data_IF_089956925816
#
_entry.id   IF_089956925816
#
_cell.length_a   1.000
_cell.length_b   1.000
_cell.length_c   1.000
_cell.angle_alpha   90.00
_cell.angle_beta   90.00
_cell.angle_gamma   90.00
#
_symmetry.space_group_name_H-M   'P 1'
#
loop_
_entity.id
_entity.type
_entity.pdbx_description
1 polymer ?
#
# COMPACT_ATOMS: atom_id res chain seq x y z
N UNK A 1 1.20 -13.31 4.90
CA UNK A 1 0.37 -13.17 3.80
C UNK A 1 -0.03 -11.19 4.21
N UNK A 2 0.04 -10.53 2.83
CA UNK A 2 -0.17 -9.09 3.64
C UNK A 2 -1.53 -8.76 2.44
N UNK A 3 -2.09 -7.63 3.73
CA UNK A 3 -3.48 -6.91 3.09
C UNK A 3 -3.06 -5.18 2.69
N UNK A 4 -3.30 -4.87 2.23
CA UNK A 4 -3.39 -3.66 1.92
C UNK A 4 -5.05 -2.57 1.74
N UNK A 5 -4.95 -1.96 2.91
CA UNK A 5 -6.27 -1.16 3.02
C UNK A 5 -6.23 0.08 3.25
N UNK A 6 -7.26 0.87 1.95
CA UNK A 6 -7.35 1.94 1.83
C UNK A 6 -8.08 2.78 2.83
N UNK A 7 -7.27 3.58 4.03
CA UNK A 7 -7.96 4.21 5.06
C UNK A 7 -9.18 5.35 4.47
N UNK A 8 -9.18 5.99 3.37
CA UNK A 8 -10.42 6.61 3.22
C UNK A 8 -11.24 5.88 2.82
N UNK A 9 -11.58 4.84 2.27
CA UNK A 9 -12.55 4.23 1.72
C UNK A 9 -13.56 3.11 2.78
N UNK A 10 -12.13 2.42 3.16
CA UNK A 10 -12.03 0.98 4.87
C UNK A 10 -12.01 -0.43 3.27
N UNK A 11 -11.37 0.08 2.44
CA UNK A 11 -11.29 -1.47 1.48
C UNK A 11 -10.32 -2.29 1.13
N UNK A 12 -10.44 -3.20 1.21
CA UNK A 12 -8.81 -4.02 1.28
C UNK A 12 -8.49 -3.77 -0.40
N UNK A 13 -7.90 -3.09 -0.69
CA UNK A 13 -7.27 -2.72 -2.32
C UNK A 13 -6.23 -3.71 -3.06
N UNK A 14 -5.44 -4.86 -1.88
CA UNK A 14 -4.72 -5.64 -2.23
C UNK A 14 -4.52 -6.97 -1.40
N UNK A 15 -3.95 -7.77 -1.59
CA UNK A 15 -3.29 -8.97 -0.83
C UNK A 15 -2.81 -9.87 -1.59
N UNK A 16 -1.45 -10.44 -0.66
CA UNK A 16 -0.54 -11.17 -1.39
C UNK A 16 0.57 -11.20 -0.25
N UNK A 17 1.43 -12.19 -1.31
CA UNK A 17 2.41 -12.88 -0.25
C UNK A 17 4.41 -11.77 -0.40
N UNK A 18 4.08 -10.66 -1.35
CA UNK A 18 5.06 -9.84 -1.94
C UNK A 18 4.71 -8.46 -1.60
N UNK A 19 5.22 -7.64 -0.25
CA UNK A 19 4.53 -6.98 -0.12
C UNK A 19 5.11 -5.56 -1.02
N UNK A 20 6.55 -5.36 -1.54
CA UNK A 20 6.83 -4.55 -2.87
C UNK A 20 5.88 -4.44 -3.60
N UNK A 21 5.44 -5.76 -4.30
CA UNK A 21 4.30 -5.44 -5.33
C UNK A 21 2.88 -4.78 -5.26
N UNK A 22 2.65 -4.96 -3.47
CA UNK A 22 1.24 -4.56 -3.51
C UNK A 22 1.58 -3.01 -2.77
N UNK A 23 2.86 -2.41 -2.58
CA UNK A 23 2.86 -0.98 -2.97
C UNK A 23 3.07 -0.37 -3.48
N UNK A 24 3.60 -0.67 -5.17
CA UNK A 24 3.94 -0.46 -6.47
C UNK A 24 2.76 0.13 -6.95
N UNK A 25 2.63 1.41 -7.28
CA UNK A 25 1.12 2.45 -8.34
C UNK A 25 0.12 2.23 -7.47
N UNK A 26 0.45 2.67 -6.03
CA UNK A 26 -0.35 2.81 -4.98
C UNK A 26 -1.13 4.46 -5.52
N UNK A 27 -2.36 4.42 -5.55
CA UNK A 27 -2.67 5.71 -6.19
C UNK A 27 -2.88 6.71 -4.13
N UNK A 28 -2.10 8.26 -4.95
CA UNK A 28 -2.00 9.35 -3.89
C UNK A 28 -3.22 8.83 -2.82
N UNK A 29 -2.64 8.71 -1.45
CA UNK A 29 -3.69 8.27 -0.40
C UNK A 29 -3.36 7.66 1.05
N UNK A 30 -4.27 6.93 2.11
CA UNK A 30 -3.42 6.86 3.28
C UNK A 30 -4.40 5.67 3.08
N UNK A 31 -3.43 4.52 3.42
CA UNK A 31 -3.11 3.41 3.55
C UNK A 31 -2.51 2.33 4.70
N UNK A 32 -2.93 1.11 4.73
CA UNK A 32 -2.51 0.31 5.91
C UNK A 32 -2.23 -1.11 5.34
N UNK A 33 -0.75 -1.53 5.81
CA UNK A 33 -0.57 -2.77 5.68
C UNK A 33 -0.95 -3.80 6.39
N UNK A 34 -1.47 -4.51 6.47
CA UNK A 34 -1.84 -5.83 7.58
C UNK A 34 -0.96 -7.09 7.53
N UNK A 35 -0.18 -7.29 8.45
CA UNK A 35 0.49 -8.53 8.72
C UNK A 35 0.74 -9.39 9.90
N UNK A 36 0.41 -10.07 9.94
CA UNK A 36 0.49 -11.00 11.14
C UNK A 36 0.40 -10.41 12.67
N UNK A 37 -0.78 -9.85 12.56
CA UNK A 37 -1.33 -8.43 13.89
C UNK A 37 -0.30 -7.37 13.83
N UNK A 38 0.59 -7.59 12.77
CA UNK A 38 1.05 -5.63 12.69
C UNK A 38 0.10 -4.74 11.74
N UNK A 39 -0.44 -3.77 12.18
CA UNK A 39 -0.13 -2.78 11.40
C UNK A 39 0.63 -1.21 10.71
N UNK A 40 0.75 -1.42 9.42
CA UNK A 40 1.51 0.07 9.46
C UNK A 40 0.86 0.74 8.28
N UNK A 41 0.57 1.93 8.79
CA UNK A 41 0.15 3.20 8.58
C UNK A 41 1.24 3.93 7.14
N UNK A 42 0.82 4.18 5.93
CA UNK A 42 1.57 4.91 5.36
C UNK A 42 0.52 5.87 4.79
N UNK A 43 1.32 6.76 3.86
CA UNK A 43 0.95 8.03 2.97
C UNK A 43 1.18 7.25 1.56
N UNK A 44 0.76 6.83 0.74
CA UNK A 44 1.50 6.85 -0.67
C UNK A 44 1.67 8.19 -1.26
N UNK A 45 2.47 9.03 -1.77
CA UNK A 45 2.45 10.02 -2.67
C UNK A 45 3.32 9.53 -3.73
N UNK A 46 3.35 8.37 -4.39
CA UNK A 46 3.27 8.64 -5.78
C UNK A 46 2.46 8.86 -6.74
N UNK A 47 3.25 10.22 -6.93
CA UNK A 47 3.27 10.64 -8.36
C UNK A 47 3.31 9.89 -9.55
N UNK A 48 2.89 9.30 -10.60
CA UNK A 48 3.51 8.11 -11.75
C UNK A 48 5.11 8.88 -11.72
N UNK A 49 5.36 10.10 -12.25
CA UNK A 49 6.23 11.02 -12.40
C UNK A 49 7.45 10.69 -11.68
N UNK A 50 7.57 10.09 -10.87
CA UNK A 50 8.58 10.24 -9.80
C UNK A 50 9.06 8.68 -9.35
N UNK A 51 8.87 7.68 -10.26
CA UNK A 51 9.28 6.44 -9.78
C UNK A 51 10.62 6.18 -10.66
N UNK A 52 11.68 7.54 -10.61
CA UNK A 52 13.16 6.81 -10.98
C UNK A 52 13.85 5.67 -9.89
N UNK A 53 13.95 4.57 -10.84
CA UNK A 53 14.57 3.39 -10.41
C UNK A 53 16.60 3.70 -10.19
N UNK A 54 16.88 4.15 -8.90
CA UNK A 54 18.27 4.05 -9.14
C UNK A 54 18.95 2.87 -7.98
#
# INVERSE_FOLDING_TARGET
MYEVINLSTGEIVRRGKVLEKLLQNLPEGFYEIKENRKFIRFYSNIKPEHQCWI
#
